data_IF_711955497284
#
_entry.id   IF_711955497284
#
_cell.length_a   1.000
_cell.length_b   1.000
_cell.length_c   1.000
_cell.angle_alpha   90.00
_cell.angle_beta   90.00
_cell.angle_gamma   90.00
#
_symmetry.space_group_name_H-M   'P 1'
#
loop_
_entity.id
_entity.type
_entity.pdbx_description
1 polymer ?
#
# COMPACT_ATOMS: atom_id res chain seq x y z
N UNK A 1 14.57 -4.59 10.22
CA UNK A 1 14.65 -6.35 10.59
C UNK A 1 16.15 -6.62 10.28
N UNK A 2 17.10 -6.52 11.24
CA UNK A 2 18.76 -6.56 10.84
C UNK A 2 19.07 -8.44 11.40
N UNK A 3 20.07 -8.40 10.78
CA UNK A 3 20.65 -10.01 11.25
C UNK A 3 21.89 -10.20 9.99
N UNK A 4 22.16 -11.10 10.72
CA UNK A 4 23.35 -12.08 9.88
C UNK A 4 23.01 -12.79 8.60
N UNK A 5 23.77 -12.73 7.28
CA UNK A 5 23.24 -12.90 5.99
C UNK A 5 24.11 -13.37 5.34
N UNK A 6 24.48 -14.77 4.77
CA UNK A 6 25.37 -15.04 3.97
C UNK A 6 25.19 -14.37 2.39
N UNK A 7 25.70 -14.39 1.46
CA UNK A 7 26.00 -13.79 0.15
C UNK A 7 24.52 -14.98 -0.96
N UNK A 8 24.76 -16.30 -0.46
CA UNK A 8 23.46 -16.94 -1.12
C UNK A 8 22.07 -16.14 -0.37
N UNK A 9 22.13 -15.88 0.91
CA UNK A 9 21.09 -15.25 1.68
C UNK A 9 20.29 -13.33 0.88
N UNK A 10 21.48 -13.01 0.49
CA UNK A 10 21.50 -11.81 0.07
C UNK A 10 20.92 -11.97 -1.23
N UNK A 11 21.28 -13.00 -2.16
CA UNK A 11 20.56 -12.66 -3.78
C UNK A 11 19.37 -13.54 -3.43
N UNK A 12 18.93 -14.31 -3.17
CA UNK A 12 17.73 -14.64 -2.33
C UNK A 12 16.77 -14.02 -1.81
N UNK A 13 17.24 -13.17 -1.28
CA UNK A 13 16.22 -12.05 -0.64
C UNK A 13 16.02 -11.13 -1.44
N UNK A 14 17.04 -10.80 -2.55
CA UNK A 14 17.28 -9.76 -3.66
C UNK A 14 15.78 -10.48 -5.21
N UNK A 15 15.88 -11.71 -4.67
CA UNK A 15 15.00 -12.08 -5.69
C UNK A 15 13.40 -12.22 -5.46
N UNK A 16 13.30 -12.77 -4.42
CA UNK A 16 12.20 -13.45 -3.24
C UNK A 16 11.33 -12.51 -2.57
N UNK A 17 11.76 -11.69 -2.11
CA UNK A 17 11.53 -10.74 -1.28
C UNK A 17 10.17 -9.85 -1.87
N UNK A 18 9.00 -9.92 -1.46
CA UNK A 18 7.77 -9.59 -2.11
C UNK A 18 7.29 -7.92 -1.11
N UNK A 19 7.75 -7.85 -0.15
CA UNK A 19 7.44 -7.31 1.24
C UNK A 19 8.46 -6.16 1.21
N UNK A 20 9.87 -6.62 1.11
CA UNK A 20 11.22 -5.64 2.04
C UNK A 20 10.93 -4.22 0.86
N UNK A 21 11.37 -2.78 1.75
CA UNK A 21 11.29 -1.93 0.53
C UNK A 21 12.30 -1.63 0.02
N UNK A 22 13.40 -1.72 1.23
CA UNK A 22 15.53 -1.80 0.61
C UNK A 22 16.06 -3.31 1.41
N UNK A 23 16.95 -3.02 0.48
CA UNK A 23 17.85 -4.16 1.08
C UNK A 23 19.35 -3.70 0.85
N UNK A 24 19.46 -3.37 2.34
CA UNK A 24 20.73 -2.99 2.93
C UNK A 24 22.00 -3.48 3.61
N UNK A 25 23.20 -3.77 3.34
CA UNK A 25 24.20 -4.09 3.99
C UNK A 25 25.12 -3.16 4.94
N UNK A 26 24.69 -3.19 6.34
CA UNK A 26 25.25 -2.78 7.13
C UNK A 26 26.87 -2.48 7.05
N UNK A 27 27.51 -1.61 6.72
CA UNK A 27 28.94 -1.86 6.78
C UNK A 27 29.85 -1.80 8.13
N UNK A 28 29.68 -0.37 9.09
CA UNK A 28 29.99 -0.23 10.34
C UNK A 28 28.72 0.85 10.63
N UNK A 29 29.22 1.16 11.92
CA UNK A 29 28.17 1.97 12.88
C UNK A 29 29.34 2.70 14.01
N UNK A 30 29.15 3.62 14.22
CA UNK A 30 30.30 4.69 14.62
C UNK A 30 29.67 5.66 16.00
N UNK A 31 30.54 6.40 16.54
CA UNK A 31 30.15 7.67 17.13
C UNK A 31 30.11 9.17 16.13
N UNK A 32 29.08 9.88 16.53
CA UNK A 32 28.68 11.39 15.07
C UNK A 32 27.94 12.20 16.10
N UNK A 33 28.24 12.78 17.34
CA UNK A 33 28.27 13.47 18.24
C UNK A 33 28.25 14.75 17.19
N UNK A 34 29.29 14.93 16.43
CA UNK A 34 29.27 16.70 15.57
C UNK A 34 29.94 16.30 14.48
N UNK A 35 29.74 16.89 13.28
CA UNK A 35 30.32 16.63 12.08
C UNK A 35 31.79 16.06 11.73
N UNK A 36 32.49 16.56 12.45
CA UNK A 36 33.91 16.37 12.92
C UNK A 36 34.22 14.70 12.82
N UNK A 37 33.45 14.71 14.36
CA UNK A 37 33.49 12.89 14.16
C UNK A 37 32.86 11.83 13.93
N UNK A 38 31.76 12.81 12.59
CA UNK A 38 30.88 11.54 11.78
C UNK A 38 31.86 11.39 10.96
N UNK A 39 33.06 12.96 10.36
CA UNK A 39 33.56 12.61 9.31
C UNK A 39 34.49 11.42 9.08
N UNK A 40 35.34 12.00 10.87
CA UNK A 40 36.59 10.83 11.04
C UNK A 40 36.25 9.60 11.34
N UNK A 41 34.86 9.02 11.66
CA UNK A 41 34.26 7.94 11.92
C UNK A 41 34.58 7.69 10.23
N UNK A 42 33.74 7.77 9.17
CA UNK A 42 33.40 7.49 7.67
C UNK A 42 34.78 7.43 7.20
N UNK A 43 35.85 8.30 7.41
CA UNK A 43 37.10 8.25 6.77
C UNK A 43 38.27 7.56 7.03
N UNK A 44 37.70 6.92 8.02
CA UNK A 44 38.87 5.65 8.59
C UNK A 44 38.40 3.97 8.44
N UNK A 45 37.21 4.08 7.92
CA UNK A 45 36.60 2.67 7.18
C UNK A 45 36.92 2.64 5.70
N UNK A 46 37.52 1.26 5.56
CA UNK A 46 38.26 1.14 4.32
C UNK A 46 37.32 1.16 2.77
N UNK A 47 36.94 2.18 2.56
CA UNK A 47 35.88 1.96 1.65
C UNK A 47 35.85 1.34 0.20
N UNK A 48 37.60 1.23 -0.19
CA UNK A 48 38.25 0.26 -1.71
C UNK A 48 37.77 -1.06 -1.16
N UNK A 49 37.66 -1.78 -0.36
CA UNK A 49 36.90 -3.01 0.07
C UNK A 49 35.28 -2.95 -0.43
N UNK A 50 34.76 -1.65 -0.77
CA UNK A 50 33.31 -1.62 -0.79
C UNK A 50 32.97 -1.91 -2.69
N UNK A 51 33.64 -0.45 -2.93
CA UNK A 51 33.21 -0.59 -3.88
C UNK A 51 35.29 0.01 -4.75
N UNK A 52 35.27 0.28 -5.97
CA UNK A 52 35.94 1.14 -7.33
C UNK A 52 36.07 2.29 -7.11
N UNK A 53 36.94 3.15 -6.99
CA UNK A 53 37.73 4.40 -7.27
C UNK A 53 37.07 5.40 -8.76
N UNK A 54 36.73 4.14 -9.72
CA UNK A 54 35.75 4.14 -11.08
C UNK A 54 34.45 4.27 -10.74
N UNK A 55 34.15 3.67 -9.93
CA UNK A 55 32.51 4.07 -9.85
C UNK A 55 31.90 5.46 -9.27
N UNK A 56 30.49 5.57 -9.85
CA UNK A 56 30.24 6.24 -8.93
C UNK A 56 29.00 6.07 -7.53
N UNK A 57 29.37 7.36 -6.88
CA UNK A 57 28.65 7.27 -5.64
C UNK A 57 27.49 7.98 -5.34
N UNK A 58 26.50 7.78 -4.22
CA UNK A 58 25.98 8.87 -3.63
C UNK A 58 25.40 8.52 -2.36
N UNK A 59 25.14 9.92 -1.17
CA UNK A 59 25.18 9.70 0.05
C UNK A 59 23.68 9.61 0.31
N UNK A 60 23.18 9.25 0.80
CA UNK A 60 21.67 9.26 1.33
C UNK A 60 21.89 9.28 3.12
N UNK A 61 21.63 9.92 4.01
CA UNK A 61 21.61 10.96 5.08
C UNK A 61 20.15 10.75 5.99
N UNK A 62 20.08 9.91 6.78
CA UNK A 62 18.61 10.40 7.48
C UNK A 62 18.85 10.90 8.88
N UNK A 63 18.50 11.11 9.88
CA UNK A 63 18.22 11.30 10.95
C UNK A 63 18.87 12.37 11.25
N UNK A 64 18.32 12.91 12.35
CA UNK A 64 19.03 14.50 12.85
C UNK A 64 19.16 14.20 14.58
N UNK A 65 20.27 14.87 15.33
CA UNK A 65 20.65 15.38 16.44
C UNK A 65 20.35 16.53 16.84
N UNK A 66 20.82 17.15 17.99
CA UNK A 66 21.65 17.89 18.32
C UNK A 66 22.34 18.96 17.95
N UNK A 67 23.09 18.05 17.85
CA UNK A 67 24.35 19.22 16.98
C UNK A 67 24.59 18.49 15.53
N UNK A 68 23.47 17.49 14.78
CA UNK A 68 23.84 17.01 13.45
C UNK A 68 22.64 17.53 13.25
N UNK A 69 21.96 18.81 12.91
CA UNK A 69 20.63 19.30 12.04
C UNK A 69 20.21 19.19 11.41
N UNK A 70 20.98 19.13 10.15
CA UNK A 70 20.76 19.28 8.53
C UNK A 70 21.16 18.24 8.06
N UNK A 71 20.22 17.16 7.42
CA UNK A 71 20.41 15.80 6.69
C UNK A 71 21.38 15.88 5.70
N UNK A 72 21.04 17.11 4.98
CA UNK A 72 22.05 17.34 3.54
C UNK A 72 23.38 17.91 3.92
N UNK A 73 23.46 18.55 4.51
CA UNK A 73 25.15 19.41 5.18
C UNK A 73 25.58 17.36 6.06
N UNK A 74 25.11 17.04 6.56
CA UNK A 74 25.52 15.19 7.25
C UNK A 74 25.79 14.93 6.48
N UNK A 75 25.01 14.68 5.13
CA UNK A 75 25.41 13.65 3.96
C UNK A 75 26.85 14.03 2.81
N UNK A 76 26.67 15.55 3.36
CA UNK A 76 27.95 15.68 2.01
C UNK A 76 29.75 15.78 3.32
N UNK A 77 29.31 15.31 4.37
CA UNK A 77 30.47 16.01 5.67
C UNK A 77 30.83 13.95 5.09
N UNK A 78 29.87 13.28 5.03
CA UNK A 78 30.23 11.69 5.08
C UNK A 78 30.84 11.51 3.48
N UNK A 79 29.91 12.05 2.50
CA UNK A 79 30.86 12.28 1.53
C UNK A 79 31.86 12.63 0.99
N UNK A 80 32.39 14.02 1.69
CA UNK A 80 33.67 14.33 1.36
C UNK A 80 34.30 13.38 2.43
N UNK A 81 34.55 12.91 3.29
CA UNK A 81 35.18 11.49 4.26
C UNK A 81 35.51 10.12 3.68
N UNK A 82 34.14 9.82 2.72
CA UNK A 82 34.78 8.73 1.60
C UNK A 82 35.37 9.51 0.60
N UNK A 83 35.43 10.60 -0.21
CA UNK A 83 36.49 10.88 -1.45
C UNK A 83 37.64 11.15 -0.56
N UNK A 84 38.24 11.96 0.41
CA UNK A 84 39.15 11.71 1.19
C UNK A 84 39.97 10.77 1.07
N UNK A 85 39.57 9.48 1.82
CA UNK A 85 39.60 8.17 2.17
C UNK A 85 40.10 7.34 0.85
N UNK A 86 39.09 7.85 -0.70
CA UNK A 86 40.28 7.27 -1.45
C UNK A 86 41.27 8.05 -2.36
N UNK A 87 41.54 9.21 -2.09
CA UNK A 87 42.17 10.45 -2.27
C UNK A 87 43.79 9.83 -1.75
N UNK A 88 43.81 9.68 -0.21
CA UNK A 88 44.40 9.14 0.72
C UNK A 88 45.49 7.61 0.06
N UNK A 89 44.40 6.98 -0.40
CA UNK A 89 44.27 5.63 -0.78
C UNK A 89 44.86 4.96 -1.73
N UNK A 90 44.32 5.57 -3.04
CA UNK A 90 44.76 4.93 -4.36
C UNK A 90 44.70 6.35 -5.30
N UNK A 91 44.95 7.49 -4.68
CA UNK A 91 45.51 8.83 -5.44
C UNK A 91 44.08 9.32 -6.50
N UNK A 92 43.23 8.99 -6.11
CA UNK A 92 41.92 8.91 -7.16
C UNK A 92 40.68 9.40 -6.54
N UNK A 93 39.91 10.06 -6.96
CA UNK A 93 38.44 10.55 -6.52
C UNK A 93 37.20 9.87 -7.20
N UNK A 94 36.55 9.14 -6.58
CA UNK A 94 35.03 8.38 -7.17
C UNK A 94 34.34 9.50 -7.23
N UNK A 95 34.08 9.45 -8.39
CA UNK A 95 33.10 10.39 -9.15
C UNK A 95 31.31 10.28 -7.90
N UNK A 96 30.76 11.43 -8.30
CA UNK A 96 29.76 11.68 -7.57
C UNK A 96 28.73 11.98 -7.94
N UNK A 97 27.38 11.29 -8.52
CA UNK A 97 26.11 11.45 -9.18
C UNK A 97 25.19 11.23 -8.56
N UNK A 98 24.22 11.78 -8.54
CA UNK A 98 22.62 11.42 -8.75
C UNK A 98 22.28 10.27 -8.64
N UNK A 99 22.52 9.86 -10.36
CA UNK A 99 21.98 8.30 -10.83
C UNK A 99 23.32 7.50 -10.42
N UNK A 100 23.50 7.53 -9.28
CA UNK A 100 25.12 6.58 -9.34
C UNK A 100 24.48 5.26 -8.78
N UNK A 101 25.29 4.60 -9.11
CA UNK A 101 25.39 2.93 -8.63
C UNK A 101 25.35 2.78 -7.53
N UNK A 102 26.63 3.02 -6.80
CA UNK A 102 26.39 3.11 -5.47
C UNK A 102 26.13 4.02 -4.70
N UNK A 103 25.11 3.34 -3.46
CA UNK A 103 24.13 4.52 -2.66
C UNK A 103 24.53 4.22 -1.33
N UNK A 104 25.43 4.77 -0.50
CA UNK A 104 25.81 5.05 0.45
C UNK A 104 24.79 5.36 1.86
N UNK A 105 24.08 4.66 2.51
CA UNK A 105 22.73 4.93 3.20
C UNK A 105 23.54 5.34 4.77
N UNK A 106 23.65 6.37 5.21
CA UNK A 106 23.51 6.92 6.13
C UNK A 106 22.65 6.94 7.45
N UNK A 107 22.20 6.12 8.46
CA UNK A 107 20.94 6.50 9.36
C UNK A 107 21.71 7.24 10.70
N UNK A 108 21.75 7.80 11.19
CA UNK A 108 21.57 8.52 12.83
C UNK A 108 20.26 8.32 13.75
N UNK A 109 20.73 7.88 15.01
CA UNK A 109 19.86 7.62 16.12
C UNK A 109 20.88 7.78 17.33
N UNK A 110 20.59 9.06 18.31
CA UNK A 110 21.41 9.07 19.33
C UNK A 110 22.83 9.37 19.11
N UNK A 111 23.26 10.05 18.25
CA UNK A 111 24.94 10.05 18.46
C UNK A 111 25.43 9.24 17.83
N UNK A 112 25.12 7.87 17.18
CA UNK A 112 25.21 6.67 16.69
C UNK A 112 25.01 6.40 14.99
N UNK A 113 25.60 6.92 14.62
CA UNK A 113 25.41 6.54 12.41
C UNK A 113 25.60 5.03 12.58
N UNK A 114 25.00 4.63 11.47
CA UNK A 114 25.27 3.47 10.78
C UNK A 114 25.10 3.55 9.44
N UNK A 115 26.14 3.13 8.72
CA UNK A 115 26.09 3.36 7.47
C UNK A 115 26.29 1.90 6.58
N UNK A 116 25.27 1.75 5.60
CA UNK A 116 25.10 1.26 5.31
C UNK A 116 25.38 1.27 3.54
N UNK A 117 25.08 0.02 2.56
CA UNK A 117 25.28 -0.40 1.00
C UNK A 117 23.71 -0.70 1.44
N UNK A 118 23.47 0.28 0.10
CA UNK A 118 21.94 0.13 -0.54
C UNK A 118 22.06 -1.02 -1.85
N UNK A 119 21.73 -2.38 -1.69
CA UNK A 119 22.47 -3.46 -2.60
C UNK A 119 21.85 -3.47 -3.78
N UNK A 120 20.65 -3.23 -3.63
CA UNK A 120 19.29 -2.76 -5.03
C UNK A 120 19.31 -1.27 -5.77
N UNK A 121 19.90 -0.27 -4.76
CA UNK A 121 19.98 1.16 -5.88
C UNK A 121 18.49 1.59 -6.02
N UNK A 122 17.49 0.79 -5.69
CA UNK A 122 15.95 1.00 -5.86
C UNK A 122 15.14 0.87 -5.15
N UNK A 123 13.56 0.98 -4.97
CA UNK A 123 12.78 0.84 -4.40
C UNK A 123 12.39 -0.70 -4.85
N UNK A 124 12.52 -1.90 -4.19
CA UNK A 124 12.04 -3.18 -4.03
C UNK A 124 10.74 -3.54 -4.64
N UNK A 125 9.41 -2.47 -4.27
CA UNK A 125 8.60 -2.90 -4.55
C UNK A 125 7.99 -2.36 -6.02
N UNK A 126 9.34 -1.66 -7.01
CA UNK A 126 9.35 -1.16 -8.09
C UNK A 126 9.99 -2.64 -8.95
N UNK A 127 9.33 -3.46 -9.58
CA UNK A 127 9.43 -4.98 -9.90
C UNK A 127 9.31 -4.52 -11.47
N UNK A 128 9.61 -3.33 -11.79
CA UNK A 128 9.87 -3.06 -13.59
C UNK A 128 8.73 -3.22 -14.32
N UNK A 129 7.47 -4.32 -14.23
CA UNK A 129 6.34 -4.22 -15.32
C UNK A 129 5.67 -2.95 -14.91
N UNK A 130 5.75 -2.01 -14.17
CA UNK A 130 4.88 -0.70 -14.59
C UNK A 130 6.05 0.30 -15.12
N UNK A 131 5.75 1.26 -16.51
CA UNK A 131 6.33 1.91 -16.91
C UNK A 131 5.55 3.07 -16.52
N UNK A 132 4.10 3.48 -16.29
CA UNK A 132 3.48 4.64 -16.48
C UNK A 132 3.49 4.88 -15.13
N UNK A 133 2.85 5.83 -14.50
CA UNK A 133 2.34 6.45 -13.04
C UNK A 133 0.79 6.93 -13.42
N UNK A 134 -0.35 5.80 -12.93
CA UNK A 134 -1.27 6.25 -13.18
C UNK A 134 -1.75 7.10 -11.66
N UNK A 135 -2.98 7.45 -11.54
CA UNK A 135 -3.65 8.71 -10.31
C UNK A 135 -3.26 7.33 -9.31
N UNK A 136 -2.44 7.29 -7.94
CA UNK A 136 -2.11 6.83 -7.11
C UNK A 136 -2.31 5.24 -7.07
N UNK A 137 -1.58 4.29 -7.79
CA UNK A 137 -1.76 3.34 -7.72
C UNK A 137 -0.90 2.64 -6.44
N UNK A 138 -2.05 1.21 -6.31
CA UNK A 138 -1.07 0.99 -5.10
C UNK A 138 0.12 -0.06 -5.49
N UNK A 139 0.63 0.21 -4.56
CA UNK A 139 2.46 -0.25 -4.34
C UNK A 139 2.17 -1.74 -4.13
N UNK A 140 3.29 -2.41 -5.34
CA UNK A 140 3.77 -3.28 -5.44
C UNK A 140 3.52 -4.37 -4.47
N UNK A 141 4.36 -4.41 -2.95
CA UNK A 141 4.62 -4.39 -1.92
C UNK A 141 3.85 -4.46 -1.09
N UNK A 142 2.68 -3.40 -1.30
CA UNK A 142 1.61 -3.46 -0.44
C UNK A 142 0.01 -4.65 -1.05
N UNK A 143 0.24 -4.78 -2.36
CA UNK A 143 -0.80 -5.77 -2.83
C UNK A 143 -0.31 -6.55 -2.73
N UNK A 144 1.02 -7.08 -2.49
CA UNK A 144 1.66 -8.43 -1.94
C UNK A 144 1.50 -8.61 -0.32
N UNK A 145 1.45 -7.90 0.25
CA UNK A 145 1.20 -7.88 1.58
C UNK A 145 -0.57 -7.95 2.10
N UNK A 146 -1.24 -7.49 1.14
CA UNK A 146 -2.50 -8.01 1.21
C UNK A 146 -2.72 -9.00 0.90
N UNK A 147 -2.50 -9.17 -0.09
CA UNK A 147 -2.47 -10.88 -0.41
C UNK A 147 -1.82 -11.85 0.38
N UNK A 148 -0.66 -11.72 0.90
CA UNK A 148 -0.31 -12.88 2.02
C UNK A 148 -1.31 -12.47 3.27
N UNK A 149 -2.16 -11.71 3.41
CA UNK A 149 -2.80 -11.24 4.73
C UNK A 149 -4.35 -12.11 4.04
N UNK A 150 -4.39 -12.42 3.59
CA UNK A 150 -5.54 -12.55 2.63
C UNK A 150 -5.27 -14.62 2.79
N UNK A 151 -3.92 -14.69 2.98
CA UNK A 151 -3.70 -16.50 2.52
C UNK A 151 -3.58 -16.72 1.53
N UNK A 152 -3.80 -15.79 0.12
CA UNK A 152 -3.81 -16.36 -0.50
C UNK A 152 -2.65 -17.54 -1.29
N UNK A 153 -1.32 -17.29 -0.93
CA UNK A 153 -0.29 -18.36 -1.55
C UNK A 153 -0.70 -20.09 -1.09
N UNK A 154 -2.18 -20.02 0.31
CA UNK A 154 -2.49 -21.45 0.55
C UNK A 154 -3.82 -21.50 -0.61
N UNK A 155 -4.55 -20.50 -0.33
CA UNK A 155 -5.67 -20.89 -1.41
C UNK A 155 -5.70 -20.74 -2.61
N UNK A 156 -4.19 -20.40 -3.58
CA UNK A 156 -3.99 -20.89 -4.77
C UNK A 156 -3.47 -22.15 -4.68
N UNK A 157 -3.28 -22.87 -4.05
CA UNK A 157 -2.43 -24.20 -3.39
C UNK A 157 -3.84 -25.24 -3.31
N UNK A 158 -5.07 -24.71 -2.87
CA UNK A 158 -6.17 -25.23 -2.99
C UNK A 158 -7.23 -25.34 -4.14
N UNK A 159 -6.72 -24.55 -4.81
CA UNK A 159 -7.79 -24.75 -5.89
C UNK A 159 -8.96 -23.49 -6.05
N UNK A 160 -8.56 -22.23 -5.20
CA UNK A 160 -9.09 -20.87 -5.31
C UNK A 160 -8.51 -20.29 -6.22
N UNK A 161 -9.98 -19.96 -7.07
CA UNK A 161 -9.23 -18.76 -8.15
C UNK A 161 -9.67 -16.94 -7.48
N UNK A 162 -8.94 -16.27 -8.29
CA UNK A 162 -8.88 -15.11 -7.96
C UNK A 162 -9.35 -13.88 -8.61
N UNK A 163 -10.26 -12.96 -7.99
CA UNK A 163 -10.42 -11.72 -8.50
C UNK A 163 -10.25 -10.76 -8.48
N UNK A 164 -9.78 -9.58 -9.25
CA UNK A 164 -10.49 -8.46 -8.64
C UNK A 164 -10.83 -7.19 -9.47
N UNK A 165 -12.10 -7.06 -8.91
CA UNK A 165 -13.07 -6.13 -9.92
C UNK A 165 -13.10 -4.68 -9.90
N UNK A 166 -12.17 -4.33 -9.41
CA UNK A 166 -11.80 -2.78 -9.82
C UNK A 166 -10.38 -2.53 -9.83
N UNK A 167 -9.94 -3.13 -10.77
CA UNK A 167 -8.26 -3.80 -10.86
C UNK A 167 -7.28 -2.56 -11.07
N UNK A 168 -7.96 -1.21 -11.73
CA UNK A 168 -7.21 -0.29 -12.30
C UNK A 168 -5.81 -0.47 -13.10
N UNK A 169 -4.84 -0.79 -12.86
CA UNK A 169 -3.77 -0.72 -13.30
C UNK A 169 -3.01 -2.33 -13.28
N UNK A 170 -4.08 -3.05 -12.58
CA UNK A 170 -3.77 -4.38 -12.36
C UNK A 170 -2.52 -5.14 -11.56
N UNK A 171 -2.35 -4.20 -10.59
CA UNK A 171 -1.51 -4.35 -9.76
C UNK A 171 -1.94 -5.67 -9.08
N UNK A 172 -2.77 -5.59 -7.82
CA UNK A 172 -3.43 -6.72 -7.25
C UNK A 172 -2.99 -7.83 -7.63
N UNK A 173 -4.02 -8.22 -9.11
CA UNK A 173 -3.91 -9.45 -10.15
C UNK A 173 -3.18 -9.80 -10.63
N UNK A 174 -1.59 -8.76 -10.99
CA UNK A 174 -0.55 -9.58 -11.37
C UNK A 174 0.21 -9.83 -9.87
N UNK A 175 0.35 -9.30 -8.94
CA UNK A 175 1.01 -9.60 -7.81
C UNK A 175 0.40 -11.39 -7.46
N UNK A 176 -1.24 -11.60 -7.59
CA UNK A 176 -1.81 -12.36 -7.25
C UNK A 176 -1.34 -13.78 -8.40
N UNK A 177 -1.16 -13.50 -9.41
CA UNK A 177 -0.91 -14.37 -10.37
C UNK A 177 0.79 -14.83 -10.30
N UNK A 178 1.53 -13.94 -9.91
CA UNK A 178 3.16 -14.23 -9.98
C UNK A 178 3.37 -15.04 -8.59
N UNK A 179 2.90 -14.92 -7.72
CA UNK A 179 2.55 -15.30 -6.06
C UNK A 179 2.45 -17.30 -6.51
N UNK A 180 0.87 -17.30 -7.76
CA UNK A 180 0.28 -18.82 -7.25
C UNK A 180 1.84 -19.04 -8.49
N UNK A 181 2.03 -18.45 -9.53
CA UNK A 181 2.72 -19.29 -10.82
C UNK A 181 4.50 -19.45 -9.73
N UNK A 182 4.63 -18.71 -8.81
CA UNK A 182 5.93 -19.02 -7.39
C UNK A 182 7.01 -18.50 -8.99
N UNK A 183 6.81 -17.23 -8.70
CA UNK A 183 7.77 -16.56 -10.32
C UNK A 183 8.69 -15.39 -8.84
N UNK A 184 9.59 -15.15 -8.82
CA UNK A 184 10.56 -14.60 -8.03
C UNK A 184 10.00 -12.95 -8.89
N UNK A 185 10.03 -12.11 -7.39
CA UNK A 185 9.41 -10.72 -8.52
C UNK A 185 11.04 -9.97 -8.46
N UNK A 186 12.06 -10.32 -8.22
CA UNK A 186 13.40 -10.31 -8.44
C UNK A 186 13.66 -10.43 -9.86
N UNK A 187 13.00 -11.30 -10.42
CA UNK A 187 13.47 -11.95 -12.03
C UNK A 187 13.02 -10.72 -12.55
N UNK A 188 12.53 -9.62 -12.66
CA UNK A 188 11.93 -8.87 -13.23
C UNK A 188 12.98 -7.59 -13.58
N UNK A 189 14.27 -7.38 -12.41
CA UNK A 189 14.71 -6.38 -12.50
C UNK A 189 15.98 -6.83 -13.16
N UNK A 190 16.76 -5.97 -14.03
CA UNK A 190 17.64 -6.15 -15.04
C UNK A 190 19.26 -5.56 -13.87
N UNK A 191 18.72 -4.88 -13.88
CA UNK A 191 20.16 -3.55 -12.91
C UNK A 191 19.94 -3.52 -11.57
N UNK A 192 21.07 -3.74 -10.59
CA UNK A 192 21.13 -4.00 -9.33
C UNK A 192 22.09 -3.37 -9.17
N UNK A 193 22.47 -2.47 -7.84
CA UNK A 193 23.14 -2.08 -7.58
C UNK A 193 24.49 -2.41 -6.50
N UNK A 194 24.34 -3.84 -6.18
CA UNK A 194 25.11 -4.96 -5.92
C UNK A 194 26.12 -5.35 -7.06
N UNK A 195 25.95 -5.30 -8.29
CA UNK A 195 26.66 -5.42 -9.22
C UNK A 195 28.02 -4.73 -9.38
N UNK A 196 28.24 -3.62 -8.24
CA UNK A 196 29.21 -2.95 -8.95
C UNK A 196 30.02 -2.76 -7.03
N UNK A 197 29.22 -3.93 -6.18
CA UNK A 197 30.11 -4.38 -4.97
C UNK A 197 31.06 -5.35 -5.40
N UNK A 198 32.25 -4.75 -4.35
CA UNK A 198 33.53 -5.83 -4.53
C UNK A 198 33.48 -6.89 -4.54
N UNK A 199 32.50 -7.53 -3.26
CA UNK A 199 32.21 -8.73 -3.12
C UNK A 199 31.07 -9.46 -3.69
N UNK A 200 30.26 -9.11 -4.82
CA UNK A 200 29.16 -9.25 -5.79
C UNK A 200 29.86 -10.70 -6.50
N UNK A 201 29.40 -11.94 -6.25
CA UNK A 201 29.93 -13.19 -7.57
C UNK A 201 29.10 -13.40 -8.32
N UNK A 202 29.41 -13.02 -9.80
CA UNK A 202 28.50 -13.25 -10.63
C UNK A 202 27.49 -14.49 -10.99
N UNK A 203 28.67 -15.10 -10.95
CA UNK A 203 28.55 -16.78 -11.54
C UNK A 203 27.64 -16.82 -9.91
N UNK A 204 27.71 -16.97 -8.68
CA UNK A 204 26.51 -17.70 -7.71
C UNK A 204 25.26 -16.84 -7.88
N UNK A 205 24.99 -15.24 -8.53
CA UNK A 205 23.79 -14.23 -8.73
C UNK A 205 23.46 -15.28 -9.68
N UNK A 206 24.05 -15.97 -11.12
CA UNK A 206 23.34 -16.01 -12.08
C UNK A 206 22.71 -17.99 -11.49
N UNK A 207 22.82 -18.61 -10.69
CA UNK A 207 22.90 -19.94 -10.22
C UNK A 207 21.51 -19.50 -9.28
N UNK A 208 21.59 -18.57 -8.69
CA UNK A 208 20.31 -18.37 -8.32
C UNK A 208 19.09 -17.53 -9.31
N UNK A 209 19.63 -16.68 -10.03
CA UNK A 209 18.39 -16.79 -11.06
C UNK A 209 18.03 -17.99 -11.66
N UNK A 210 19.00 -18.62 -12.17
CA UNK A 210 18.16 -19.98 -12.85
C UNK A 210 17.71 -20.90 -12.03
N UNK A 211 17.96 -21.03 -11.11
CA UNK A 211 17.01 -21.78 -9.84
C UNK A 211 15.90 -21.16 -9.52
N UNK A 212 16.02 -19.38 -9.33
CA UNK A 212 14.21 -19.17 -9.43
C UNK A 212 13.70 -19.24 -10.28
N UNK A 213 13.80 -19.33 -11.70
CA UNK A 213 13.41 -19.71 -13.20
C UNK A 213 12.74 -20.87 -13.33
N UNK A 214 13.48 -21.79 -12.93
CA UNK A 214 13.03 -23.52 -13.14
C UNK A 214 12.41 -23.50 -12.10
N UNK A 215 11.67 -22.61 -11.02
CA UNK A 215 10.77 -22.45 -10.20
C UNK A 215 9.37 -22.45 -10.51
N UNK A 216 9.32 -21.34 -11.30
CA UNK A 216 8.13 -21.04 -11.92
C UNK A 216 7.14 -22.36 -12.86
N UNK A 217 6.08 -21.84 -12.26
CA UNK A 217 4.93 -23.15 -12.41
C UNK A 217 3.83 -22.15 -13.16
N UNK A 218 3.22 -23.03 -14.09
CA UNK A 218 1.63 -22.72 -14.40
C UNK A 218 0.65 -22.85 -13.16
N UNK A 219 -0.04 -22.32 -13.13
CA UNK A 219 -0.73 -22.43 -11.86
C UNK A 219 -2.22 -22.80 -12.16
N UNK A 220 -2.80 -23.72 -11.81
CA UNK A 220 -4.06 -24.70 -11.55
C UNK A 220 -5.39 -23.78 -11.13
N UNK A 221 -5.35 -22.41 -11.50
CA UNK A 221 -6.59 -21.79 -10.84
C UNK A 221 -6.18 -20.35 -11.74
N UNK A 222 -7.62 -20.15 -12.15
CA UNK A 222 -8.06 -18.21 -12.64
C UNK A 222 -8.19 -17.52 -12.13
N UNK A 223 -7.72 -16.50 -13.20
CA UNK A 223 -7.15 -14.89 -12.33
C UNK A 223 -7.90 -14.13 -13.37
N UNK A 224 -9.57 -13.12 -12.93
CA UNK A 224 -10.54 -12.32 -13.33
C UNK A 224 -10.06 -10.67 -12.91
N UNK A 225 -9.42 -10.20 -13.77
CA UNK A 225 -9.32 -8.65 -13.74
C UNK A 225 -10.33 -7.61 -14.14
N UNK A 226 -11.32 -6.53 -13.63
CA UNK A 226 -11.77 -5.84 -14.32
C UNK A 226 -12.16 -4.69 -13.48
N UNK A 227 -12.21 -3.66 -14.37
CA UNK A 227 -12.62 -2.51 -14.64
C UNK A 227 -13.54 -1.76 -15.51
N UNK A 228 -14.58 -0.34 -14.94
CA UNK A 228 -15.07 0.25 -15.57
C UNK A 228 -13.92 1.09 -16.40
N UNK A 229 -13.19 1.76 -16.56
CA UNK A 229 -12.24 1.83 -17.49
C UNK A 229 -11.50 1.23 -18.56
N UNK A 230 -11.65 1.43 -19.16
CA UNK A 230 -11.11 0.77 -20.76
C UNK A 230 -9.47 1.08 -20.54
N UNK A 231 -9.24 2.30 -20.62
CA UNK A 231 -7.76 2.47 -20.36
C UNK A 231 -7.30 1.92 -19.41
N UNK A 232 -7.83 1.99 -17.83
CA UNK A 232 -7.21 1.05 -17.04
C UNK A 232 -6.96 -0.29 -17.46
N UNK A 233 -7.91 -1.13 -18.32
CA UNK A 233 -7.93 -2.46 -18.50
C UNK A 233 -6.36 -2.52 -19.56
N UNK A 234 -6.38 -2.26 -20.89
CA UNK A 234 -5.21 -1.64 -21.34
C UNK A 234 -3.72 -1.20 -20.93
N UNK A 235 -4.19 -0.39 -19.59
CA UNK A 235 -2.78 -0.07 -18.92
C UNK A 235 -2.61 -1.78 -18.09
N UNK A 236 -3.00 -2.21 -17.51
CA UNK A 236 -3.18 -3.37 -16.91
C UNK A 236 -2.94 -4.80 -17.37
N UNK A 237 -3.48 -5.07 -18.84
CA UNK A 237 -3.10 -5.67 -19.59
C UNK A 237 -1.44 -5.57 -19.81
N UNK A 238 -0.72 -4.37 -20.27
CA UNK A 238 0.44 -3.70 -20.42
C UNK A 238 1.53 -4.60 -19.70
N UNK A 239 0.73 -3.79 -18.13
CA UNK A 239 1.51 -4.48 -17.33
C UNK A 239 1.96 -5.64 -16.94
N UNK A 240 0.43 -6.60 -17.06
CA UNK A 240 0.31 -8.00 -16.94
C UNK A 240 1.84 -8.67 -18.12
N UNK A 241 1.60 -8.55 -19.42
CA UNK A 241 2.29 -9.03 -20.50
C UNK A 241 3.93 -8.75 -19.77
N UNK A 242 4.46 -7.24 -19.45
CA UNK A 242 5.28 -7.07 -18.79
C UNK A 242 5.96 -7.91 -17.68
N UNK A 243 5.18 -8.63 -16.80
CA UNK A 243 5.40 -9.17 -15.63
C UNK A 243 5.23 -10.87 -16.05
N UNK A 244 5.12 -10.71 -17.69
CA UNK A 244 4.94 -11.85 -17.75
C UNK A 244 4.23 -13.17 -17.47
N UNK A 245 2.96 -12.34 -17.05
CA UNK A 245 2.07 -13.39 -16.32
C UNK A 245 0.10 -12.64 -16.95
N UNK A 246 0.49 -11.99 -18.14
CA UNK A 246 -0.62 -11.70 -19.15
C UNK A 246 -1.27 -12.54 -19.54
N UNK A 247 -0.81 -13.76 -19.85
CA UNK A 247 -1.45 -15.07 -20.20
C UNK A 247 -2.37 -15.87 -19.16
N UNK A 248 -2.11 -15.34 -18.16
CA UNK A 248 -2.87 -16.44 -16.77
C UNK A 248 -4.24 -15.71 -16.68
N UNK A 249 -4.22 -13.97 -17.08
CA UNK A 249 -5.20 -13.24 -16.17
C UNK A 249 -6.67 -12.99 -17.55
N UNK A 250 -7.74 -13.09 -17.28
CA UNK A 250 -8.84 -12.67 -18.07
C UNK A 250 -9.11 -11.20 -17.51
N UNK A 251 -8.55 -10.13 -18.42
CA UNK A 251 -9.28 -9.27 -18.53
C UNK A 251 -10.31 -8.52 -18.95
N UNK A 252 -11.53 -7.64 -17.96
CA UNK A 252 -12.56 -7.16 -19.11
C UNK A 252 -12.52 -5.99 -18.38
N UNK A 253 -13.43 -4.89 -19.41
CA UNK A 253 -13.87 -3.89 -19.16
C UNK A 253 -15.67 -4.21 -18.72
N UNK A 254 -15.69 -3.93 -18.11
CA UNK A 254 -17.07 -4.26 -17.30
C UNK A 254 -17.24 -3.15 -15.77
N UNK A 255 -19.04 -2.83 -16.00
CA UNK A 255 -19.16 -2.39 -14.60
C UNK A 255 -19.76 -3.01 -13.47
N UNK A 256 -19.75 -3.18 -12.04
CA UNK A 256 -19.82 -3.82 -11.69
C UNK A 256 -21.32 -4.60 -11.22
N UNK A 257 -22.26 -4.14 -11.73
CA UNK A 257 -23.46 -4.78 -12.04
C UNK A 257 -23.31 -5.67 -13.42
N UNK A 258 -22.52 -6.15 -13.70
CA UNK A 258 -22.18 -6.77 -14.80
C UNK A 258 -21.57 -8.19 -14.57
N UNK A 259 -20.73 -7.56 -13.73
CA UNK A 259 -20.57 -9.16 -13.21
C UNK A 259 -21.06 -10.21 -12.80
N UNK A 260 -20.43 -11.07 -13.45
CA UNK A 260 -21.14 -12.46 -13.28
C UNK A 260 -20.42 -13.58 -12.02
N UNK A 261 -20.54 -14.84 -12.12
CA UNK A 261 -20.46 -15.74 -10.94
C UNK A 261 -19.58 -16.14 -11.83
N UNK A 262 -18.17 -16.16 -11.34
CA UNK A 262 -16.60 -16.62 -11.80
C UNK A 262 -16.29 -18.11 -11.87
N UNK A 263 -16.64 -18.43 -10.67
CA UNK A 263 -16.40 -19.99 -10.01
C UNK A 263 -16.82 -20.41 -8.29
N UNK A 264 -17.10 -21.24 -8.27
CA UNK A 264 -17.59 -22.39 -7.35
C UNK A 264 -17.15 -21.28 -5.59
N UNK A 265 -15.44 -20.96 -5.99
CA UNK A 265 -14.75 -21.01 -4.33
C UNK A 265 -13.89 -19.74 -5.18
N UNK A 266 -13.18 -18.70 -4.54
CA UNK A 266 -11.98 -17.89 -4.63
C UNK A 266 -11.34 -17.19 -4.19
N UNK A 267 -10.59 -16.32 -3.95
CA UNK A 267 -10.52 -14.81 -3.52
C UNK A 267 -10.73 -13.63 -4.12
N UNK A 268 -12.07 -12.75 -3.26
CA UNK A 268 -11.65 -11.52 -4.38
C UNK A 268 -10.59 -10.37 -3.31
N UNK A 269 -10.07 -9.52 -4.02
CA UNK A 269 -9.41 -8.83 -3.32
C UNK A 269 -9.09 -7.28 -4.13
N UNK A 270 -9.88 -6.36 -3.17
CA UNK A 270 -10.02 -5.34 -4.19
C UNK A 270 -9.69 -4.18 -3.39
N UNK A 271 -9.10 -2.89 -4.09
CA UNK A 271 -8.80 -1.53 -3.21
C UNK A 271 -9.71 -1.00 -4.06
N UNK A 272 -11.25 -0.41 -3.65
CA UNK A 272 -12.10 0.57 -4.35
C UNK A 272 -11.48 2.09 -4.10
N UNK A 273 -11.86 2.72 -4.64
CA UNK A 273 -11.98 4.55 -4.20
C UNK A 273 -12.45 4.71 -3.04
N UNK A 274 -12.23 5.22 -2.10
CA UNK A 274 -12.38 5.54 -0.62
C UNK A 274 -12.56 7.12 -0.25
N UNK A 275 -12.24 8.31 -1.46
CA UNK A 275 -12.01 9.67 -1.06
C UNK A 275 -10.84 10.31 -0.10
N UNK A 276 -10.37 11.21 0.03
CA UNK A 276 -9.62 11.87 0.39
C UNK A 276 -10.31 13.11 1.34
N UNK A 277 -11.64 13.33 1.07
CA UNK A 277 -12.61 14.17 1.82
C UNK A 277 -13.58 13.75 1.91
N UNK A 278 -14.40 14.24 3.52
CA UNK A 278 -15.74 13.56 3.40
C UNK A 278 -16.80 13.68 2.69
N UNK A 279 -17.51 14.94 1.93
CA UNK A 279 -17.93 15.04 0.58
C UNK A 279 -17.68 14.03 -0.03
N UNK A 280 -16.47 13.54 -0.80
CA UNK A 280 -16.39 12.63 -1.29
C UNK A 280 -16.62 11.33 -0.68
N UNK A 281 -16.31 10.87 -0.04
CA UNK A 281 -16.67 9.58 1.27
C UNK A 281 -18.31 9.35 1.00
N UNK A 282 -19.08 10.28 1.33
CA UNK A 282 -20.51 10.06 1.14
C UNK A 282 -20.55 9.63 -0.04
N UNK A 283 -20.58 10.42 -1.12
CA UNK A 283 -20.24 9.98 -2.56
C UNK A 283 -20.57 8.49 -3.01
N UNK A 284 -19.81 7.78 -2.08
CA UNK A 284 -18.72 6.53 -2.40
C UNK A 284 -20.07 5.47 -1.60
N UNK A 285 -20.76 6.02 -0.63
CA UNK A 285 -21.69 5.26 -0.02
C UNK A 285 -22.42 3.78 -1.08
N UNK A 286 -23.26 4.66 -2.47
CA UNK A 286 -23.77 3.56 -3.19
C UNK A 286 -23.23 2.65 -3.52
N UNK A 287 -21.73 3.06 -4.16
CA UNK A 287 -21.06 1.84 -5.10
C UNK A 287 -20.44 0.73 -3.72
N UNK A 288 -20.18 0.94 -2.13
CA UNK A 288 -20.20 0.11 -1.28
C UNK A 288 -21.17 -0.77 -1.08
N UNK A 289 -22.40 -0.28 -1.10
CA UNK A 289 -23.80 -0.97 -1.26
C UNK A 289 -23.89 -1.71 -2.37
N UNK A 290 -23.21 -1.69 -3.42
CA UNK A 290 -23.29 -2.37 -4.91
C UNK A 290 -22.50 -3.43 -4.42
N UNK A 291 -21.60 -3.20 -4.26
CA UNK A 291 -20.36 -4.18 -3.86
C UNK A 291 -20.85 -5.00 -2.80
N UNK A 292 -21.41 -4.77 -2.02
CA UNK A 292 -22.28 -5.90 -0.79
C UNK A 292 -23.20 -6.79 -1.58
N UNK A 293 -23.60 -5.92 -2.50
CA UNK A 293 -24.97 -6.75 -3.37
C UNK A 293 -24.22 -7.71 -4.48
N UNK A 294 -23.33 -7.65 -4.88
CA UNK A 294 -22.74 -8.30 -5.78
C UNK A 294 -22.19 -9.33 -5.28
N UNK A 295 -21.28 -9.21 -4.10
CA UNK A 295 -20.79 -9.95 -3.62
C UNK A 295 -21.41 -11.53 -3.04
N UNK A 296 -23.35 -11.17 -2.37
CA UNK A 296 -23.84 -11.86 -2.16
C UNK A 296 -24.44 -12.40 -3.07
N UNK A 297 -24.96 -11.70 -4.52
CA UNK A 297 -25.36 -12.66 -5.86
C UNK A 297 -24.10 -13.07 -6.29
N UNK A 298 -23.04 -13.08 -6.34
CA UNK A 298 -22.04 -13.72 -7.36
C UNK A 298 -20.64 -14.08 -6.42
N UNK A 299 -20.28 -14.10 -5.03
CA UNK A 299 -19.02 -14.54 -5.05
C UNK A 299 -19.33 -15.24 -3.60
N UNK A 300 -20.26 -15.77 -3.69
CA UNK A 300 -20.89 -16.80 -2.98
C UNK A 300 -19.95 -18.09 -2.63
N UNK A 301 -19.60 -18.37 -0.90
CA UNK A 301 -18.87 -19.29 -0.64
C UNK A 301 -16.97 -18.39 -0.94
N UNK A 302 -16.81 -17.35 -1.36
CA UNK A 302 -15.60 -16.73 -1.49
C UNK A 302 -14.68 -16.05 -0.37
N UNK A 303 -13.57 -16.33 -0.01
CA UNK A 303 -12.80 -15.07 0.59
C UNK A 303 -13.09 -13.50 0.05
N UNK A 304 -13.40 -12.42 1.20
CA UNK A 304 -13.15 -10.87 0.15
C UNK A 304 -12.26 -10.24 1.16
N UNK A 305 -11.55 -9.70 0.52
CA UNK A 305 -10.72 -8.40 1.11
C UNK A 305 -11.04 -7.45 0.01
N UNK A 306 -11.14 -6.10 1.45
CA UNK A 306 -11.50 -4.53 0.69
C UNK A 306 -10.76 -3.61 1.48
N UNK A 307 -9.50 -3.15 1.04
CA UNK A 307 -9.07 -2.39 1.47
C UNK A 307 -10.11 -0.86 1.87
N UNK A 308 -9.91 0.00 2.82
CA UNK A 308 -10.27 1.49 2.50
C UNK A 308 -9.95 1.97 3.52
N UNK A 309 -9.80 3.70 3.69
CA UNK A 309 -9.46 4.16 4.75
C UNK A 309 -10.70 4.57 5.67
N UNK A 310 -11.41 4.05 5.09
CA UNK A 310 -12.89 4.85 5.87
C UNK A 310 -13.95 3.14 6.52
N UNK A 311 -13.84 3.19 7.76
CA UNK A 311 -14.81 2.45 8.57
C UNK A 311 -16.30 2.38 8.28
N UNK A 312 -16.86 3.35 7.71
CA UNK A 312 -18.20 3.62 7.38
C UNK A 312 -18.43 3.24 5.84
N UNK A 313 -17.52 3.43 4.97
CA UNK A 313 -17.41 2.99 3.42
C UNK A 313 -17.54 1.47 3.55
N UNK A 314 -16.58 0.38 4.93
CA UNK A 314 -16.62 -0.58 5.23
C UNK A 314 -17.80 -1.42 5.47
N UNK A 315 -18.75 -0.28 6.58
CA UNK A 315 -20.30 -0.97 6.89
C UNK A 315 -21.13 -0.63 5.83
N UNK A 316 -21.10 -0.09 4.76
CA UNK A 316 -22.14 0.19 3.59
C UNK A 316 -22.01 -1.24 2.58
N UNK A 317 -20.46 -1.91 2.93
CA UNK A 317 -20.85 -2.84 2.07
C UNK A 317 -22.10 -3.67 2.86
N UNK A 318 -22.17 -3.82 4.25
CA UNK A 318 -23.54 -5.11 4.49
C UNK A 318 -23.09 -6.27 5.07
N UNK A 319 -21.84 -6.73 4.88
CA UNK A 319 -21.08 -7.89 5.48
C UNK A 319 -20.52 -7.89 6.73
N UNK A 320 -20.14 -8.78 7.48
CA UNK A 320 -19.04 -8.58 8.39
C UNK A 320 -17.71 -9.23 7.94
N UNK A 321 -16.87 -8.07 8.79
CA UNK A 321 -15.51 -8.90 8.55
C UNK A 321 -15.18 -9.30 9.78
N UNK A 322 -14.82 -11.16 9.24
CA UNK A 322 -14.28 -11.54 10.61
C UNK A 322 -12.96 -11.01 10.91
N UNK A 323 -12.27 -10.16 10.39
CA UNK A 323 -10.77 -9.76 10.39
C UNK A 323 -10.30 -8.54 10.02
N UNK A 324 -9.60 -7.80 10.56
CA UNK A 324 -9.63 -6.35 9.95
C UNK A 324 -7.20 -6.29 10.39
N UNK A 325 -6.78 -5.73 9.55
CA UNK A 325 -5.68 -5.76 9.40
C UNK A 325 -5.13 -4.00 9.23
N UNK A 326 -4.55 -3.31 9.67
CA UNK A 326 -4.17 -1.84 9.49
C UNK A 326 -3.09 -1.94 8.77
N UNK A 327 -2.56 -0.90 7.64
CA UNK A 327 -1.99 -0.51 6.24
C UNK A 327 -1.52 0.65 6.40
N UNK A 328 -1.15 1.30 5.24
CA UNK A 328 -0.62 2.54 4.94
C UNK A 328 -0.48 1.95 3.29
N UNK A 329 -1.37 3.14 2.81
CA UNK A 329 -1.49 3.38 1.31
C UNK A 329 -0.90 4.45 0.93
N UNK A 330 0.40 4.53 1.27
CA UNK A 330 1.25 5.56 0.97
C UNK A 330 1.47 6.57 2.58
N UNK A 331 0.97 7.59 2.38
CA UNK A 331 0.82 8.31 4.02
C UNK A 331 -0.59 7.79 4.07
N UNK A 332 -1.61 7.22 3.45
CA UNK A 332 -3.13 7.18 4.42
C UNK A 332 -3.14 6.01 4.91
N UNK A 333 -3.45 6.10 6.39
CA UNK A 333 -3.92 4.54 6.96
C UNK A 333 -4.93 4.40 6.61
N UNK A 334 -5.00 2.86 6.06
CA UNK A 334 -6.16 2.18 5.70
C UNK A 334 -5.94 0.81 6.15
N UNK A 335 -7.51 -0.12 6.26
CA UNK A 335 -7.62 -0.97 6.90
C UNK A 335 -8.20 -1.92 6.56
N UNK A 336 -7.44 -3.67 5.67
CA UNK A 336 -7.93 -4.42 4.79
C UNK A 336 -9.22 -5.19 5.86
N UNK A 337 -10.59 -5.19 5.02
CA UNK A 337 -11.84 -6.13 5.93
C UNK A 337 -11.52 -7.49 5.15
N UNK A 338 -11.33 -8.71 6.25
CA UNK A 338 -11.67 -9.82 5.51
C UNK A 338 -12.85 -10.59 5.80
N UNK A 339 -13.43 -10.58 5.18
CA UNK A 339 -15.29 -11.00 5.02
C UNK A 339 -15.00 -12.48 4.14
N UNK A 340 -15.60 -13.39 4.67
CA UNK A 340 -16.28 -14.87 4.13
C UNK A 340 -17.26 -14.21 3.35
N UNK A 341 -18.01 -14.91 2.45
CA UNK A 341 -19.28 -14.45 1.98
C UNK A 341 -19.80 -15.66 2.02
N UNK A 342 -20.85 -15.87 3.05
CA UNK A 342 -21.61 -16.78 3.65
C UNK A 342 -23.01 -16.23 3.39
N UNK A 343 -24.26 -16.53 3.32
CA UNK A 343 -25.91 -16.49 3.65
C UNK A 343 -25.71 -15.91 5.16
N UNK A 344 -25.48 -16.49 5.94
CA UNK A 344 -25.22 -15.82 7.67
C UNK A 344 -24.55 -14.81 7.80
N UNK A 345 -23.33 -14.38 6.97
CA UNK A 345 -22.59 -13.19 7.05
C UNK A 345 -23.38 -11.90 6.83
N UNK A 346 -24.31 -11.69 7.37
CA UNK A 346 -24.94 -10.26 6.98
C UNK A 346 -24.55 -9.63 8.37
N UNK A 347 -24.25 -8.13 8.48
CA UNK A 347 -24.14 -7.22 9.37
C UNK A 347 -25.29 -7.21 9.63
N UNK A 348 -25.85 -7.68 11.20
CA UNK A 348 -27.38 -6.92 11.37
C UNK A 348 -27.51 -5.69 11.05
N UNK A 349 -28.59 -5.42 10.01
CA UNK A 349 -29.22 -3.81 10.62
C UNK A 349 -29.50 -3.53 11.69
N UNK A 350 -28.79 -2.93 12.59
CA UNK A 350 -29.14 -2.42 13.76
C UNK A 350 -30.28 -1.86 13.39
N UNK A 351 -31.41 -2.06 13.29
CA UNK A 351 -32.20 -2.29 13.23
C UNK A 351 -33.10 -0.27 12.78
N UNK A 352 -33.89 -0.73 11.86
CA UNK A 352 -34.94 -0.25 11.34
C UNK A 352 -35.87 0.80 12.11
N UNK A 353 -35.82 0.18 13.78
CA UNK A 353 -36.62 0.87 14.51
C UNK A 353 -36.55 2.09 15.06
N UNK A 354 -35.04 2.26 15.56
CA UNK A 354 -34.70 3.69 15.87
C UNK A 354 -34.51 4.15 14.51
N UNK A 355 -34.13 3.72 13.81
CA UNK A 355 -33.94 4.77 12.61
C UNK A 355 -35.49 5.56 11.76
N UNK A 356 -36.10 4.64 12.01
CA UNK A 356 -37.59 4.67 11.56
C UNK A 356 -38.12 5.64 12.47
N UNK A 357 -37.50 5.63 13.90
CA UNK A 357 -38.31 6.64 14.70
C UNK A 357 -37.82 7.84 14.49
N UNK A 358 -36.58 7.97 14.42
CA UNK A 358 -36.13 9.59 14.03
C UNK A 358 -36.03 10.05 12.41
N UNK A 359 -36.32 9.15 11.18
CA UNK A 359 -37.09 9.14 10.17
C UNK A 359 -38.34 9.73 10.30
N UNK A 360 -39.30 8.95 11.16
CA UNK A 360 -40.70 9.87 11.39
C UNK A 360 -40.84 10.96 12.71
N UNK A 361 -39.88 10.88 12.80
CA UNK A 361 -39.49 12.49 13.81
C UNK A 361 -39.39 13.51 12.96
N UNK A 362 -38.81 13.44 12.24
CA UNK A 362 -37.58 14.73 11.26
C UNK A 362 -39.14 14.74 10.19
N UNK A 363 -39.79 13.77 9.69
CA UNK A 363 -41.19 14.14 9.23
C UNK A 363 -42.06 14.55 9.23
N UNK A 364 -42.42 14.53 10.71
CA UNK A 364 -43.07 14.79 11.53
C UNK A 364 -42.85 16.07 11.60
N UNK A 365 -41.31 16.79 12.36
CA UNK A 365 -41.27 18.17 12.74
C UNK A 365 -41.26 19.08 11.12
N UNK A 366 -40.69 18.55 9.70
CA UNK A 366 -40.94 19.19 8.06
C UNK A 366 -42.17 19.45 8.40
N UNK A 367 -42.96 18.59 8.20
CA UNK A 367 -44.63 18.59 7.77
C UNK A 367 -45.36 19.82 9.11
N UNK A 368 -45.12 20.13 10.24
CA UNK A 368 -45.53 20.96 10.95
C UNK A 368 -44.67 22.54 10.77
N UNK A 369 -43.47 22.22 10.74
CA UNK A 369 -42.41 23.73 10.45
C UNK A 369 -42.42 24.53 9.00
N UNK A 370 -42.91 23.68 7.94
CA UNK A 370 -43.32 23.83 6.83
C UNK A 370 -43.97 24.84 6.45
N UNK A 371 -45.44 24.53 7.08
CA UNK A 371 -47.06 25.21 7.05
C UNK A 371 -46.67 26.56 7.60
N UNK A 372 -45.61 26.03 8.79
CA UNK A 372 -45.46 27.74 9.86
C UNK A 372 -44.58 28.66 8.88
N UNK A 373 -43.71 28.23 8.13
CA UNK A 373 -42.23 29.15 7.47
C UNK A 373 -43.08 29.65 6.31
N UNK A 374 -43.59 28.94 5.37
CA UNK A 374 -44.56 29.61 4.79
C UNK A 374 -45.29 30.45 4.63
N UNK A 375 -46.01 30.57 6.12
CA UNK A 375 -47.05 31.67 6.50
C UNK A 375 -46.19 32.52 6.64
N UNK A 376 -45.24 32.78 7.06
CA UNK A 376 -44.21 33.71 7.77
C UNK A 376 -43.13 34.08 6.77
N UNK A 377 -42.89 33.29 5.89
CA UNK A 377 -41.97 33.88 4.82
C UNK A 377 -40.44 33.82 4.88
N UNK A 378 -40.62 32.69 5.62
CA UNK A 378 -39.25 31.99 6.71
C UNK A 378 -38.43 30.70 5.28
N UNK A 379 -37.01 31.10 5.20
CA UNK A 379 -36.59 29.81 4.76
C UNK A 379 -35.03 29.32 5.33
N UNK A 380 -35.26 29.82 6.63
CA UNK A 380 -34.17 29.15 7.82
C UNK A 380 -34.41 28.76 8.74
N UNK A 381 -34.55 27.33 8.76
CA UNK A 381 -35.37 27.33 10.30
C UNK A 381 -34.88 25.75 10.69
N UNK A 382 -34.79 25.78 11.94
CA UNK A 382 -34.43 24.27 12.78
C UNK A 382 -35.10 22.79 12.31
N UNK A 383 -35.35 22.25 11.86
CA UNK A 383 -36.05 20.70 11.58
C UNK A 383 -35.63 20.00 12.83
N UNK A 384 -34.74 19.77 13.62
CA UNK A 384 -34.78 18.82 14.55
C UNK A 384 -33.26 19.32 15.18
N UNK A 385 -33.89 18.90 16.77
CA UNK A 385 -32.34 19.61 17.87
C UNK A 385 -32.49 18.44 18.94
N UNK A 386 -32.27 17.23 18.99
CA UNK A 386 -31.77 16.71 19.79
C UNK A 386 -33.21 15.63 20.18
N UNK A 387 -33.86 15.85 19.85
CA UNK A 387 -35.92 15.35 20.30
C UNK A 387 -35.64 13.71 20.82
N UNK A 388 -34.74 13.55 19.97
CA UNK A 388 -34.53 11.63 20.67
C UNK A 388 -33.36 11.66 21.17
N UNK A 389 -32.88 11.40 22.31
CA UNK A 389 -31.81 11.64 23.05
C UNK A 389 -30.76 10.42 22.36
N UNK A 390 -30.82 9.83 22.00
CA UNK A 390 -30.13 8.69 21.30
C UNK A 390 -29.70 9.22 20.10
N UNK A 391 -29.76 10.31 19.49
CA UNK A 391 -29.99 10.93 18.21
C UNK A 391 -29.21 12.50 18.52
N UNK A 392 -28.20 12.59 19.33
CA UNK A 392 -27.61 14.13 20.12
C UNK A 392 -27.33 14.92 18.91
N UNK A 393 -28.28 15.40 17.88
CA UNK A 393 -27.43 16.77 16.84
C UNK A 393 -28.78 17.38 16.39
N UNK A 394 -28.61 18.52 16.03
CA UNK A 394 -29.39 18.82 15.29
C UNK A 394 -29.25 19.41 13.45
N UNK A 395 -30.56 19.33 13.17
CA UNK A 395 -31.07 19.29 11.14
C UNK A 395 -31.48 21.06 10.99
N UNK A 396 -30.71 21.82 10.63
CA UNK A 396 -31.28 23.51 10.44
C UNK A 396 -31.33 23.44 8.78
N UNK A 397 -32.13 23.65 8.20
CA UNK A 397 -32.60 23.86 6.98
C UNK A 397 -32.51 25.33 6.28
N UNK A 398 -31.04 25.94 5.03
CA UNK A 398 -31.33 26.81 4.36
C UNK A 398 -31.43 26.95 3.18
N UNK A 399 -33.06 27.49 2.85
CA UNK A 399 -33.09 27.53 1.20
C UNK A 399 -33.51 25.94 1.25
N UNK A 400 -32.43 25.56 -0.01
CA UNK A 400 -32.27 24.34 -0.59
C UNK A 400 -31.01 23.36 0.31
N UNK A 401 -30.48 24.27 1.09
CA UNK A 401 -29.14 23.72 1.82
C UNK A 401 -29.70 23.20 2.92
N UNK A 402 -29.18 21.68 3.54
CA UNK A 402 -29.80 21.08 5.13
C UNK A 402 -28.18 20.95 5.54
N UNK A 403 -28.06 21.90 6.79
CA UNK A 403 -27.03 21.61 7.54
C UNK A 403 -27.34 20.53 8.77
N UNK A 404 -26.73 19.55 8.94
CA UNK A 404 -26.34 18.73 10.26
C UNK A 404 -25.46 18.89 10.85
N UNK A 405 -25.70 19.27 12.31
CA UNK A 405 -24.72 19.94 13.64
C UNK A 405 -24.59 18.28 14.27
N UNK A 406 -23.39 17.68 14.52
CA UNK A 406 -23.99 16.66 16.23
C UNK A 406 -22.86 17.39 17.29
N UNK A 407 -23.97 17.42 18.07
CA UNK A 407 -23.43 17.44 19.94
C UNK A 407 -22.79 16.39 20.45
N UNK A 408 -21.53 17.32 21.15
CA UNK A 408 -20.71 16.72 21.42
C UNK A 408 -21.40 15.69 22.81
N UNK A 409 -20.76 14.48 22.83
CA UNK A 409 -21.32 13.77 23.87
C UNK A 409 -21.52 14.27 25.24
N UNK A 410 -22.26 14.48 26.05
CA UNK A 410 -22.21 14.45 27.75
C UNK A 410 -20.21 13.78 27.96
N UNK A 411 -19.92 14.57 28.66
CA UNK A 411 -18.81 14.10 29.58
C UNK A 411 -19.35 12.93 30.39
N UNK A 412 -19.19 11.92 30.09
CA UNK A 412 -19.23 10.92 31.27
C UNK A 412 -18.49 11.35 32.33
N UNK A 413 -19.78 11.51 33.09
CA UNK A 413 -19.16 11.65 34.75
C UNK A 413 -18.64 10.35 35.43
N UNK A 414 -17.79 10.40 36.12
CA UNK A 414 -17.23 9.52 36.61
C UNK A 414 -17.84 8.39 37.98
N UNK A 415 -17.93 7.56 38.07
CA UNK A 415 -18.80 7.21 38.69
C UNK A 415 -18.01 7.09 40.19
#
# INVERSE_FOLDING_TARGET
>A
VTGDASLDCIYQIALWSRLANRLHLVLFSGQAYNNQILYQTCQQFPWQTVFSDQSAFKVHFHGTSNALRNEMYAGQVVKDAIVDHFRHHTGHRPSVDKDADIQVVAYLKYDQVTISLDLLGYSMHQRSYRTEQGMAPIKENLAAALLWRMNWPKLAKEGYDFADIMCGSGTIAIEAAMMASRMAPGLLRQDQAFHHWTHHQPSLWEKHRQAAKAQVVNPNVRFFASDTKGFAIEQAKANAARAGVGHLIEFSQRPLHQIQNLSEKGLLLINPPYGERLGEQLDLIPLYKEMGKIFNEHFMHWEAGVLTSDPMLAKAIGLRAHKTYAFFNGSIPCQLYCISVNPDNHLRQTDSGHTQMLANRIQKNLAHLKKWAERQGIECYRVYDADIPEYAFAIDKYGEYVVLQEYMPPKKVPE
#
